data_IF_109050387629
#
_entry.id   IF_109050387629
#
_cell.length_a   1.000
_cell.length_b   1.000
_cell.length_c   1.000
_cell.angle_alpha   90.00
_cell.angle_beta   90.00
_cell.angle_gamma   90.00
#
_symmetry.space_group_name_H-M   'P 1'
#
loop_
_entity.id
_entity.type
_entity.pdbx_description
1 polymer ?
#
# COMPACT_ATOMS: atom_id res chain seq x y z
N UNK A 1 -23.01 -43.61 6.68
CA UNK A 1 -23.80 -41.95 7.19
C UNK A 1 -22.64 -41.21 7.36
N UNK A 2 -22.47 -39.95 6.42
CA UNK A 2 -21.32 -39.35 5.64
C UNK A 2 -20.19 -39.92 5.21
N UNK A 3 -20.62 -39.52 3.89
CA UNK A 3 -20.08 -39.47 2.66
C UNK A 3 -19.83 -37.79 2.64
N UNK A 4 -18.32 -37.32 3.53
CA UNK A 4 -18.70 -35.94 3.19
C UNK A 4 -17.32 -36.12 1.78
N UNK A 5 -17.88 -35.68 0.48
CA UNK A 5 -17.58 -34.87 -0.73
C UNK A 5 -17.20 -33.93 -0.35
N UNK A 6 -15.95 -33.21 0.58
CA UNK A 6 -15.52 -32.60 0.11
C UNK A 6 -15.38 -32.03 -0.87
N UNK A 7 -16.60 -30.80 -1.50
CA UNK A 7 -16.22 -30.44 -2.65
C UNK A 7 -14.79 -29.78 -3.44
N UNK A 8 -14.22 -30.10 -3.86
CA UNK A 8 -12.98 -29.81 -4.22
C UNK A 8 -13.59 -28.90 -5.58
N UNK A 9 -13.12 -27.27 -4.91
CA UNK A 9 -14.05 -26.37 -5.84
C UNK A 9 -12.89 -26.53 -6.89
N UNK A 10 -13.40 -26.48 -8.45
CA UNK A 10 -12.67 -26.73 -9.36
C UNK A 10 -11.87 -25.24 -9.35
N UNK A 11 -10.55 -25.63 -10.03
CA UNK A 11 -9.51 -24.51 -10.38
C UNK A 11 -10.11 -23.05 -10.79
N UNK A 12 -11.20 -23.45 -12.26
CA UNK A 12 -11.55 -22.41 -12.99
C UNK A 12 -12.67 -21.61 -12.18
N UNK A 13 -13.57 -22.16 -11.09
CA UNK A 13 -14.26 -21.16 -10.04
C UNK A 13 -13.78 -20.11 -8.88
N UNK A 14 -11.92 -21.11 -8.33
CA UNK A 14 -11.46 -20.26 -7.55
C UNK A 14 -10.65 -19.34 -8.13
N UNK A 15 -10.51 -19.37 -9.20
CA UNK A 15 -9.82 -18.17 -9.99
C UNK A 15 -10.95 -16.89 -10.06
N UNK A 16 -12.13 -17.54 -11.06
CA UNK A 16 -13.38 -16.58 -10.66
C UNK A 16 -14.00 -15.97 -9.90
N UNK A 17 -14.10 -16.68 -8.52
CA UNK A 17 -14.53 -15.98 -7.61
C UNK A 17 -13.09 -14.62 -7.11
N UNK A 18 -11.78 -15.22 -7.20
CA UNK A 18 -11.09 -14.13 -6.66
C UNK A 18 -10.64 -13.02 -7.88
N UNK A 19 -11.21 -13.06 -9.41
CA UNK A 19 -11.67 -12.17 -10.56
C UNK A 19 -12.54 -11.44 -10.02
N UNK A 20 -13.63 -11.58 -9.58
CA UNK A 20 -14.54 -10.88 -9.35
C UNK A 20 -14.87 -10.07 -8.01
N UNK A 21 -13.91 -10.54 -7.15
CA UNK A 21 -13.47 -9.88 -5.93
C UNK A 21 -12.48 -8.45 -6.71
N UNK A 22 -11.82 -8.54 -7.96
CA UNK A 22 -11.00 -7.74 -7.84
C UNK A 22 -11.79 -6.64 -8.84
N UNK A 23 -12.87 -7.38 -9.48
CA UNK A 23 -13.40 -6.45 -10.68
C UNK A 23 -14.40 -5.79 -9.48
N UNK A 24 -15.00 -6.27 -8.17
CA UNK A 24 -15.69 -5.58 -7.59
C UNK A 24 -15.03 -3.85 -6.81
N UNK A 25 -13.97 -4.70 -6.40
CA UNK A 25 -12.65 -3.35 -5.59
C UNK A 25 -12.35 -2.43 -6.79
N UNK A 26 -12.22 -2.72 -7.86
CA UNK A 26 -11.89 -1.54 -9.36
C UNK A 26 -13.51 -0.62 -9.20
N UNK A 27 -14.77 -1.49 -9.40
CA UNK A 27 -15.84 -0.67 -9.35
C UNK A 27 -15.98 0.13 -8.12
N UNK A 28 -15.60 -0.04 -6.66
CA UNK A 28 -16.12 1.04 -6.10
C UNK A 28 -14.66 1.61 -5.78
N UNK A 29 -13.93 1.46 -6.13
CA UNK A 29 -12.51 2.75 -6.33
C UNK A 29 -12.88 3.46 -7.81
N UNK A 30 -13.24 3.51 -8.51
CA UNK A 30 -14.03 4.26 -9.58
C UNK A 30 -14.79 5.00 -9.12
N UNK A 31 -15.50 4.28 -8.51
CA UNK A 31 -17.14 5.03 -7.72
C UNK A 31 -16.81 6.14 -6.81
N UNK A 32 -15.42 5.74 -5.88
CA UNK A 32 -15.34 6.57 -4.88
C UNK A 32 -14.24 8.06 -5.66
N UNK A 33 -13.61 7.87 -6.77
CA UNK A 33 -13.30 8.83 -7.46
C UNK A 33 -14.27 9.71 -8.17
N UNK A 34 -14.90 9.17 -8.62
CA UNK A 34 -16.28 9.93 -9.42
C UNK A 34 -17.25 10.80 -8.33
N UNK A 35 -17.49 10.22 -7.12
CA UNK A 35 -17.95 10.57 -5.64
C UNK A 35 -16.54 12.14 -5.63
N UNK A 36 -15.88 12.20 -5.36
CA UNK A 36 -14.64 12.74 -4.73
C UNK A 36 -14.95 13.83 -6.36
N UNK A 37 -14.74 13.61 -7.31
CA UNK A 37 -14.79 14.74 -8.92
C UNK A 37 -15.40 15.19 -8.82
N UNK A 38 -16.67 15.07 -8.34
CA UNK A 38 -17.99 15.22 -8.31
C UNK A 38 -18.92 16.72 -7.32
N UNK A 39 -17.83 16.21 -6.21
CA UNK A 39 -18.10 17.18 -4.97
C UNK A 39 -16.75 18.15 -5.08
N UNK A 40 -16.10 18.25 -5.48
CA UNK A 40 -14.40 18.75 -5.94
C UNK A 40 -14.55 19.78 -7.69
N UNK A 41 -15.62 19.10 -8.16
CA UNK A 41 -15.88 20.12 -9.56
C UNK A 41 -15.97 21.57 -9.37
N UNK A 42 -14.78 22.20 -9.99
CA UNK A 42 -15.12 24.12 -9.69
C UNK A 42 -14.28 24.81 -10.17
N UNK A 43 -14.07 25.76 -10.11
CA UNK A 43 -12.92 27.52 -11.18
C UNK A 43 -11.66 26.49 -10.49
N UNK A 44 -11.47 26.39 -9.15
CA UNK A 44 -10.06 26.43 -8.50
C UNK A 44 -9.32 24.66 -8.99
N UNK A 45 -10.54 24.03 -9.48
CA UNK A 45 -9.78 22.44 -9.59
C UNK A 45 -9.45 22.68 -10.62
N UNK A 46 -10.11 23.66 -11.92
CA UNK A 46 -9.53 23.83 -13.38
C UNK A 46 -8.54 23.97 -13.45
N UNK A 47 -8.02 25.51 -12.51
CA UNK A 47 -6.55 26.19 -11.88
C UNK A 47 -5.60 25.06 -12.09
N UNK A 48 -5.97 24.26 -10.85
CA UNK A 48 -5.06 23.66 -10.41
C UNK A 48 -4.96 21.47 -11.24
N UNK A 49 -5.73 21.57 -12.08
CA UNK A 49 -5.73 20.52 -12.84
C UNK A 49 -5.21 19.07 -12.65
N UNK A 50 -3.66 19.27 -12.50
CA UNK A 50 -2.85 18.12 -12.21
C UNK A 50 -2.50 17.92 -10.67
N UNK A 51 -3.31 18.79 -10.39
CA UNK A 51 -3.17 18.54 -8.56
C UNK A 51 -4.15 17.43 -8.28
N UNK A 52 -5.25 18.01 -8.82
CA UNK A 52 -6.38 17.51 -8.35
C UNK A 52 -6.00 15.50 -8.93
N UNK A 53 -5.87 15.77 -10.17
CA UNK A 53 -5.61 14.26 -11.39
C UNK A 53 -5.00 13.28 -10.15
N UNK A 54 -3.40 14.04 -9.55
CA UNK A 54 -2.53 13.27 -8.75
C UNK A 54 -3.20 12.79 -7.73
N UNK A 55 -4.29 13.61 -6.75
CA UNK A 55 -5.21 13.23 -6.02
C UNK A 55 -6.19 12.34 -6.43
N UNK A 56 -6.31 12.19 -7.26
CA UNK A 56 -7.77 11.14 -7.66
C UNK A 56 -7.31 10.05 -7.97
N UNK A 57 -5.57 9.94 -8.47
CA UNK A 57 -4.92 8.42 -8.61
C UNK A 57 -4.24 7.88 -7.05
N UNK A 58 -4.40 8.78 -6.45
CA UNK A 58 -4.02 8.42 -5.11
C UNK A 58 -5.23 8.12 -4.04
N UNK A 59 -6.31 8.69 -4.58
CA UNK A 59 -7.75 8.23 -3.52
C UNK A 59 -8.03 6.83 -4.39
N UNK A 60 -7.46 6.50 -5.75
CA UNK A 60 -8.17 5.17 -6.37
C UNK A 60 -6.92 4.27 -5.97
N UNK A 61 -6.06 4.41 -5.68
CA UNK A 61 -4.65 3.30 -5.53
C UNK A 61 -5.09 2.87 -3.63
N UNK A 62 -5.27 4.44 -3.25
CA UNK A 62 -6.00 3.73 -1.92
C UNK A 62 -6.88 3.16 -1.48
N UNK A 63 -8.32 3.56 -2.00
CA UNK A 63 -9.33 2.86 -1.59
C UNK A 63 -9.12 1.29 -2.82
N UNK A 64 -8.94 1.03 -4.09
CA UNK A 64 -8.86 -0.12 -4.57
C UNK A 64 -7.51 -0.98 -3.83
N UNK A 65 -6.35 -0.59 -3.38
CA UNK A 65 -5.27 -0.89 -2.81
C UNK A 65 -6.37 -2.16 -1.19
N UNK A 66 -6.31 -0.98 -0.47
CA UNK A 66 -7.10 -1.81 0.92
C UNK A 66 -7.92 -2.67 0.16
N UNK A 67 -9.19 -2.48 -0.70
CA UNK A 67 -10.44 -3.38 -0.71
C UNK A 67 -9.91 -4.47 -1.76
N UNK A 68 -8.81 -4.53 -2.47
CA UNK A 68 -8.16 -5.74 -3.13
C UNK A 68 -7.38 -6.65 -2.12
N UNK A 69 -6.94 -5.95 -0.51
CA UNK A 69 -6.59 -7.31 0.54
C UNK A 69 -7.69 -8.20 0.74
N UNK A 70 -9.14 -8.17 -0.20
CA UNK A 70 -10.08 -9.45 0.45
C UNK A 70 -9.96 -10.34 -0.28
N UNK A 71 -9.85 -10.19 -2.19
CA UNK A 71 -9.84 -11.10 -2.64
C UNK A 71 -8.24 -11.87 -2.93
N UNK A 72 -7.05 -11.00 -2.56
CA UNK A 72 -5.79 -11.56 -2.28
C UNK A 72 -6.14 -12.70 -0.94
N UNK A 73 -6.61 -12.16 -0.17
CA UNK A 73 -6.30 -12.85 1.42
C UNK A 73 -7.14 -14.47 0.86
N UNK A 74 -8.26 -14.09 0.04
CA UNK A 74 -9.18 -15.30 -0.57
C UNK A 74 -7.76 -16.54 -1.34
N UNK A 75 -7.37 -15.41 -2.50
CA UNK A 75 -6.29 -16.48 -2.92
C UNK A 75 -5.23 -17.06 -2.32
N UNK A 76 -4.26 -15.98 -1.56
CA UNK A 76 -3.46 -16.58 -0.14
C UNK A 76 -3.86 -17.61 0.77
N UNK A 77 -5.58 -17.70 0.76
CA UNK A 77 -5.84 -19.21 1.58
C UNK A 77 -5.55 -20.48 0.40
N UNK A 78 -5.76 -20.08 -1.11
CA UNK A 78 -5.69 -21.76 -1.76
C UNK A 78 -4.25 -21.83 -2.29
N UNK A 79 -3.25 -20.69 -1.68
CA UNK A 79 -2.03 -20.63 -2.07
C UNK A 79 -1.18 -21.24 -1.02
N UNK A 80 -2.37 -21.54 -0.05
CA UNK A 80 -1.22 -22.15 1.64
C UNK A 80 -0.10 -23.75 1.27
N UNK A 81 -0.84 -24.04 0.38
CA UNK A 81 0.25 -25.62 0.21
C UNK A 81 1.45 -25.53 -0.48
N UNK A 82 1.90 -24.43 -0.76
CA UNK A 82 2.55 -24.02 -1.83
C UNK A 82 3.76 -23.68 -1.14
N UNK A 83 5.20 -24.58 -0.59
CA UNK A 83 6.02 -23.78 0.45
C UNK A 83 6.78 -22.61 -0.72
N UNK A 84 7.37 -22.77 -1.49
CA UNK A 84 7.79 -21.88 -2.45
C UNK A 84 7.32 -20.72 -2.67
N UNK A 85 6.04 -20.86 -2.87
CA UNK A 85 5.43 -19.34 -3.02
C UNK A 85 5.51 -18.54 -1.95
N UNK A 86 5.58 -19.04 -0.59
CA UNK A 86 5.77 -18.34 0.81
C UNK A 86 7.09 -17.52 0.95
N UNK A 87 7.85 -18.37 0.48
CA UNK A 87 9.28 -18.14 0.35
C UNK A 87 9.83 -16.93 -0.44
N UNK A 88 9.16 -16.92 -1.78
CA UNK A 88 9.32 -15.46 -2.53
C UNK A 88 8.22 -14.42 -2.35
N UNK A 89 7.45 -14.53 -1.92
CA UNK A 89 6.57 -13.97 -1.65
C UNK A 89 7.20 -13.01 -0.09
N UNK A 90 7.71 -13.39 1.07
CA UNK A 90 8.59 -13.40 2.08
C UNK A 90 9.79 -12.35 1.42
N UNK A 91 10.38 -13.18 0.53
CA UNK A 91 11.88 -12.31 0.19
C UNK A 91 11.63 -11.15 -0.66
N UNK A 92 10.20 -10.91 -1.37
CA UNK A 92 9.99 -9.96 -2.51
C UNK A 92 9.39 -8.68 -0.89
N UNK A 93 8.87 -9.03 0.10
CA UNK A 93 8.00 -8.42 1.27
C UNK A 93 9.45 -7.75 1.87
N UNK A 94 10.41 -8.45 1.97
CA UNK A 94 11.71 -8.19 2.66
C UNK A 94 12.60 -7.23 1.82
N UNK A 95 12.10 -7.03 0.15
CA UNK A 95 13.26 -6.34 -0.44
C UNK A 95 12.51 -5.29 -0.71
N UNK A 96 11.24 -4.63 -0.38
CA UNK A 96 10.49 -3.58 -0.77
C UNK A 96 10.81 -2.89 0.86
N UNK A 97 10.47 -3.95 2.01
CA UNK A 97 10.93 -3.11 3.16
C UNK A 97 12.14 -2.08 2.93
N UNK A 98 13.57 -3.11 2.56
CA UNK A 98 14.75 -2.25 2.70
C UNK A 98 14.68 -1.61 1.61
N UNK A 99 13.78 -0.90 0.28
CA UNK A 99 13.90 0.13 -0.45
C UNK A 99 12.75 1.63 0.79
N UNK A 100 12.19 0.73 1.51
CA UNK A 100 11.28 1.72 2.15
C UNK A 100 12.20 2.67 3.17
N UNK A 101 13.51 1.65 3.69
CA UNK A 101 14.64 2.74 4.96
C UNK A 101 15.07 3.37 3.64
N UNK A 102 15.42 2.38 2.73
CA UNK A 102 16.71 3.78 2.04
C UNK A 102 15.66 5.42 1.17
N UNK A 103 14.82 4.98 0.87
CA UNK A 103 13.28 6.02 0.97
C UNK A 103 13.83 6.97 1.84
N UNK A 104 13.23 6.45 3.08
CA UNK A 104 13.36 7.07 4.27
C UNK A 104 14.44 8.02 4.42
N UNK A 105 15.80 7.35 4.19
CA UNK A 105 17.52 7.56 4.37
C UNK A 105 17.74 8.71 3.31
N UNK A 106 17.09 8.76 1.98
CA UNK A 106 17.11 9.71 0.80
C UNK A 106 16.44 11.02 1.25
N UNK A 107 14.97 10.84 1.53
CA UNK A 107 14.71 11.60 1.76
C UNK A 107 15.48 12.83 3.37
N UNK A 108 15.56 12.14 4.34
CA UNK A 108 16.23 12.68 5.36
C UNK A 108 17.32 13.76 5.23
N UNK A 109 18.54 13.23 4.17
CA UNK A 109 19.59 13.45 3.69
C UNK A 109 19.20 14.61 2.43
N UNK A 110 18.25 14.25 1.33
CA UNK A 110 17.95 15.10 0.01
C UNK A 110 16.77 16.12 0.60
N UNK A 111 16.14 16.23 1.81
CA UNK A 111 15.15 17.67 1.56
C UNK A 111 15.86 19.06 2.42
N UNK A 112 17.15 18.87 2.31
CA UNK A 112 17.87 20.15 2.99
C UNK A 112 18.84 20.30 1.53
N UNK A 113 18.80 19.83 0.59
CA UNK A 113 19.68 20.02 -0.39
C UNK A 113 18.92 21.29 -1.34
N UNK A 114 19.97 22.29 -1.42
CA UNK A 114 19.51 23.21 -2.36
C UNK A 114 19.41 22.70 -3.90
N UNK A 115 18.20 23.62 -4.18
CA UNK A 115 17.79 22.84 -6.69
C UNK A 115 18.46 23.72 -7.31
N UNK A 116 18.84 23.21 -8.23
CA UNK A 116 18.70 21.88 -8.51
C UNK A 116 19.86 21.35 -8.96
N UNK A 117 19.58 20.12 -7.63
CA UNK A 117 20.70 18.91 -7.57
C UNK A 117 20.02 17.86 -7.88
N UNK A 118 20.45 16.48 -8.03
CA UNK A 118 19.77 15.39 -8.16
C UNK A 118 19.32 14.79 -6.98
N UNK A 119 20.12 15.45 -6.05
CA UNK A 119 19.68 14.60 -4.69
C UNK A 119 18.09 15.53 -4.29
N UNK A 120 18.04 16.13 -4.55
CA UNK A 120 16.64 17.15 -4.55
C UNK A 120 15.55 16.20 -5.09
N UNK A 121 15.83 15.91 -6.76
CA UNK A 121 15.20 15.23 -7.28
C UNK A 121 14.80 13.36 -6.93
N UNK A 122 15.84 13.33 -6.83
CA UNK A 122 15.29 11.63 -5.62
C UNK A 122 15.23 11.88 -4.21
N UNK A 123 14.89 13.00 -3.68
CA UNK A 123 14.31 13.23 -2.43
C UNK A 123 12.75 13.02 -2.81
N UNK A 124 12.38 13.70 -3.36
CA UNK A 124 10.84 14.02 -4.46
C UNK A 124 10.14 12.47 -4.65
N UNK A 125 10.86 11.28 -5.74
CA UNK A 125 10.77 10.40 -5.76
C UNK A 125 10.74 9.77 -4.32
N UNK A 126 11.39 9.72 -3.09
CA UNK A 126 11.26 8.68 -1.86
C UNK A 126 9.84 9.44 -1.71
N UNK A 127 9.17 10.66 -1.24
CA UNK A 127 7.70 10.69 -1.13
C UNK A 127 6.74 10.00 -1.07
N UNK A 128 6.70 9.44 -2.59
CA UNK A 128 5.75 8.27 -3.75
C UNK A 128 5.58 7.24 -2.55
N UNK A 129 7.30 7.15 -2.35
CA UNK A 129 7.47 4.93 -1.58
C UNK A 129 7.11 5.52 -0.62
N UNK A 130 7.69 6.58 0.54
CA UNK A 130 6.87 6.82 1.81
C UNK A 130 5.24 6.68 1.99
N UNK A 131 4.49 7.33 0.70
CA UNK A 131 2.90 7.36 0.68
C UNK A 131 2.94 5.73 0.32
N UNK A 132 3.42 4.99 -0.32
CA UNK A 132 3.28 3.35 -0.45
C UNK A 132 3.17 2.45 0.56
N UNK A 133 4.14 3.09 1.80
CA UNK A 133 4.52 2.41 2.85
C UNK A 133 3.37 1.67 3.59
N UNK A 134 1.98 2.53 3.74
CA UNK A 134 0.95 1.83 4.80
C UNK A 134 0.25 1.00 3.87
N UNK A 135 -0.16 0.69 2.63
CA UNK A 135 -0.27 -0.20 1.99
C UNK A 135 0.55 -1.60 1.61
N UNK A 136 1.76 -1.19 1.98
CA UNK A 136 2.76 -2.15 1.75
C UNK A 136 3.04 -3.22 3.08
N UNK A 137 2.62 -2.17 4.33
CA UNK A 137 2.38 -2.82 6.03
C UNK A 137 1.19 -3.63 6.14
N UNK A 138 -0.10 -3.21 5.46
CA UNK A 138 -1.22 -4.14 4.91
C UNK A 138 -1.01 -5.41 4.52
N UNK A 139 -0.83 -5.06 3.26
CA UNK A 139 -0.60 -6.52 2.93
C UNK A 139 0.50 -7.12 3.48
N UNK A 140 1.59 -6.65 3.42
CA UNK A 140 2.09 -7.98 4.56
C UNK A 140 2.11 -8.24 5.57
N UNK A 141 1.27 -7.40 6.15
CA UNK A 141 0.35 -7.79 7.78
C UNK A 141 -0.93 -9.23 7.59
N UNK A 142 -1.45 -8.98 5.97
CA UNK A 142 -2.55 -9.89 5.68
C UNK A 142 -1.71 -10.90 5.34
N UNK A 143 -0.51 -11.02 4.40
CA UNK A 143 0.06 -12.19 4.04
C UNK A 143 0.73 -13.20 5.52
N UNK A 144 1.19 -11.94 6.37
CA UNK A 144 1.89 -12.42 7.49
C UNK A 144 0.47 -13.37 8.03
N UNK A 145 -0.61 -12.67 8.38
CA UNK A 145 -1.40 -13.67 9.16
C UNK A 145 -1.94 -14.55 8.63
N UNK A 146 -2.14 -14.79 6.91
CA UNK A 146 -2.41 -16.45 6.02
C UNK A 146 -1.24 -17.37 6.07
N UNK A 147 -0.02 -16.41 6.23
CA UNK A 147 1.33 -17.75 6.33
C UNK A 147 1.18 -18.97 6.94
N UNK A 148 1.12 -20.61 6.76
CA UNK A 148 1.12 -21.53 7.22
C UNK A 148 2.78 -21.74 8.20
N UNK A 149 3.65 -21.20 7.30
CA UNK A 149 4.90 -21.25 7.96
C UNK A 149 5.40 -20.12 8.70
N UNK A 150 6.49 -20.85 9.62
CA UNK A 150 6.76 -19.92 10.63
C UNK A 150 8.18 -18.80 10.23
N UNK A 151 8.82 -19.35 9.37
CA UNK A 151 9.56 -18.47 8.74
C UNK A 151 9.53 -17.72 7.83
N UNK A 152 8.66 -17.59 6.86
CA UNK A 152 7.98 -16.19 5.93
C UNK A 152 7.30 -15.47 6.66
N UNK A 153 6.04 -16.54 7.72
CA UNK A 153 4.95 -15.52 8.49
C UNK A 153 6.54 -14.31 9.76
N UNK A 154 7.74 -14.60 10.07
CA UNK A 154 7.97 -13.88 10.77
C UNK A 154 8.68 -12.45 9.79
N UNK A 155 8.94 -13.31 8.47
CA UNK A 155 9.49 -12.03 7.82
C UNK A 155 8.53 -11.48 7.43
N UNK A 156 7.66 -11.45 7.04
CA UNK A 156 6.35 -10.82 6.78
C UNK A 156 5.56 -9.63 7.84
N UNK A 157 6.28 -10.25 9.21
CA UNK A 157 5.80 -9.59 10.24
C UNK A 157 7.03 -8.48 10.19
N UNK A 158 7.85 -8.59 10.17
CA UNK A 158 9.06 -7.81 10.52
C UNK A 158 9.23 -6.76 9.00
N UNK A 159 8.72 -6.92 7.83
CA UNK A 159 8.61 -6.55 6.46
C UNK A 159 7.18 -5.19 6.99
N UNK A 160 6.12 -5.58 7.83
CA UNK A 160 5.16 -5.00 8.34
C UNK A 160 5.49 -3.84 9.45
N UNK A 161 6.48 -5.04 10.23
CA UNK A 161 6.76 -3.56 11.20
C UNK A 161 7.61 -2.03 10.69
N UNK A 162 8.32 -2.47 9.65
CA UNK A 162 9.26 -1.68 8.72
C UNK A 162 8.56 -0.88 7.93
N UNK A 163 7.92 -1.14 7.01
CA UNK A 163 6.75 -0.16 6.28
C UNK A 163 5.77 0.55 7.53
N UNK A 164 5.38 -0.12 8.79
CA UNK A 164 4.32 0.84 9.76
C UNK A 164 5.38 2.38 10.23
N UNK A 165 6.39 1.66 10.38
CA UNK A 165 7.56 2.81 10.86
C UNK A 165 8.06 3.91 9.45
N UNK A 166 8.08 3.47 8.24
CA UNK A 166 8.42 4.05 7.55
C UNK A 166 7.14 5.34 6.82
N UNK A 167 5.79 4.36 6.94
CA UNK A 167 4.56 5.48 7.23
C UNK A 167 4.47 6.25 8.63
N UNK A 168 5.03 5.92 9.51
CA UNK A 168 4.91 6.69 11.01
C UNK A 168 5.76 7.55 10.91
N UNK A 169 6.99 7.73 10.41
CA UNK A 169 8.38 9.09 9.96
C UNK A 169 7.67 9.81 8.85
N UNK A 170 6.98 9.14 7.80
CA UNK A 170 6.34 10.07 6.94
C UNK A 170 5.04 11.25 7.25
N UNK A 171 4.37 10.97 7.99
CA UNK A 171 3.08 11.17 8.99
C UNK A 171 3.81 12.19 10.20
N UNK A 172 4.85 11.67 10.79
CA UNK A 172 5.35 12.50 11.59
C UNK A 172 6.10 13.95 11.39
N UNK A 173 6.77 13.57 10.55
CA UNK A 173 7.33 14.67 9.29
C UNK A 173 6.55 15.93 8.95
N UNK A 174 5.26 15.38 8.22
CA UNK A 174 4.10 16.05 7.48
C UNK A 174 3.21 16.67 8.33
N UNK A 175 2.89 16.13 9.42
CA UNK A 175 1.68 16.47 10.21
C UNK A 175 1.95 16.92 11.89
N UNK A 176 3.24 16.87 12.00
CA UNK A 176 3.60 17.13 13.46
C UNK A 176 4.12 18.62 12.99
N UNK A 177 4.69 19.17 12.15
CA UNK A 177 4.61 20.80 12.07
C UNK A 177 3.36 21.62 12.18
N UNK A 178 2.22 21.30 11.92
CA UNK A 178 1.09 21.44 11.47
C UNK A 178 0.40 21.22 12.81
N UNK A 179 0.92 20.81 13.91
CA UNK A 179 0.13 20.32 15.50
C UNK A 179 0.44 21.31 16.51
N UNK A 180 1.98 21.45 16.01
CA UNK A 180 3.26 22.50 16.90
C UNK A 180 3.00 24.05 15.58
N UNK A 181 2.20 24.61 15.33
CA UNK A 181 2.50 26.11 15.30
C UNK A 181 3.14 26.54 15.96
N UNK A 182 4.39 27.36 15.35
CA UNK A 182 4.93 27.95 16.32
C UNK A 182 4.86 29.05 17.11
N UNK A 183 4.19 28.58 18.40
CA UNK A 183 4.17 29.30 19.77
C UNK A 183 5.31 30.08 20.32
N UNK A 184 6.58 30.07 19.56
CA UNK A 184 7.79 30.41 20.28
C UNK A 184 8.70 31.10 19.30
N UNK A 185 8.16 32.08 18.39
CA UNK A 185 9.44 32.85 17.68
C UNK A 185 8.65 34.13 17.96
N UNK A 186 8.25 34.31 19.42
CA UNK A 186 9.20 35.97 20.05
C UNK A 186 9.27 36.00 21.61
#
# INVERSE_FOLDING_TARGET
MRDASATTLRPALKIGIIVAGYVAAIVIAVAAVAIHVASTSGPAAQASSGMYAFGDAVLFVAVFGVLALVPTAVALVFLRPYRHFWMVLATIGMAFAITGLAAVMLFTVGRHAEAPSPMATWAGLSVLRILAAPLLALASLVCAAVAPYRFPRLMLLVATVVEAGVSAYGGFVWFLPLLIPERWAR
#
